data_IF_926490747622
#
_entry.id   IF_926490747622
#
_cell.length_a   1.000
_cell.length_b   1.000
_cell.length_c   1.000
_cell.angle_alpha   90.00
_cell.angle_beta   90.00
_cell.angle_gamma   90.00
#
_symmetry.space_group_name_H-M   'P 1'
#
loop_
_entity.id
_entity.type
_entity.pdbx_description
1 polymer ?
#
# COMPACT_ATOMS: atom_id res chain seq x y z
N UNK A 1 -12.95 -21.84 -45.79
CA UNK A 1 -11.59 -21.52 -45.79
C UNK A 1 -11.67 -19.92 -45.58
N UNK A 2 -11.28 -19.29 -44.13
CA UNK A 2 -11.30 -18.09 -43.94
C UNK A 2 -10.33 -18.37 -42.95
N UNK A 3 -8.92 -17.63 -42.48
CA UNK A 3 -8.08 -17.28 -41.35
C UNK A 3 -8.67 -16.55 -40.44
N UNK A 4 -9.27 -16.24 -39.24
CA UNK A 4 -9.59 -15.48 -38.38
C UNK A 4 -7.64 -15.23 -37.73
N UNK A 5 -7.67 -14.37 -38.20
CA UNK A 5 -6.28 -13.92 -37.85
C UNK A 5 -6.82 -13.27 -36.39
N UNK A 6 -5.97 -13.38 -35.08
CA UNK A 6 -6.44 -12.49 -34.07
C UNK A 6 -4.98 -11.83 -33.49
N UNK A 7 -5.33 -10.14 -33.94
CA UNK A 7 -3.93 -9.59 -34.07
C UNK A 7 -4.36 -8.70 -32.47
N UNK A 8 -3.23 -9.70 -31.69
CA UNK A 8 -2.81 -9.20 -30.38
C UNK A 8 -2.12 -7.58 -30.25
N UNK A 9 -3.01 -6.84 -30.34
CA UNK A 9 -2.07 -5.17 -30.27
C UNK A 9 -1.41 -5.29 -28.33
N UNK A 10 -0.46 -5.45 -28.65
CA UNK A 10 -0.18 -4.84 -27.24
C UNK A 10 0.48 -3.40 -27.18
N UNK A 11 -0.93 -2.97 -26.79
CA UNK A 11 -0.79 -1.31 -26.23
C UNK A 11 0.47 -1.12 -25.36
N UNK A 12 1.47 -1.23 -26.03
CA UNK A 12 2.96 -0.27 -24.95
C UNK A 12 2.35 0.88 -24.50
N UNK A 13 1.69 1.35 -23.42
CA UNK A 13 1.43 2.73 -23.59
C UNK A 13 3.25 3.45 -22.68
N UNK A 14 3.69 3.62 -23.73
CA UNK A 14 5.15 4.23 -23.32
C UNK A 14 4.66 5.66 -22.74
N UNK A 15 4.29 6.05 -21.45
CA UNK A 15 4.15 7.23 -21.31
C UNK A 15 5.43 8.23 -21.49
N UNK A 16 5.79 8.73 -22.73
CA UNK A 16 6.20 9.80 -23.02
C UNK A 16 5.95 10.86 -22.40
N UNK A 17 6.53 11.60 -20.77
CA UNK A 17 6.56 12.26 -20.03
C UNK A 17 7.52 13.47 -21.12
N UNK A 18 6.75 14.28 -21.92
CA UNK A 18 7.35 15.00 -22.31
C UNK A 18 7.85 15.95 -21.48
N UNK A 19 9.25 16.54 -21.59
CA UNK A 19 9.64 17.31 -20.58
C UNK A 19 8.45 19.29 -20.52
N UNK A 20 7.52 19.14 -19.91
CA UNK A 20 7.18 20.48 -19.49
C UNK A 20 8.62 21.58 -18.55
N UNK A 21 8.66 22.39 -19.24
CA UNK A 21 9.68 23.50 -18.52
C UNK A 21 9.34 23.73 -17.21
N UNK A 22 10.56 23.85 -16.31
CA UNK A 22 11.05 24.02 -14.44
C UNK A 22 10.49 22.98 -14.19
N UNK A 23 10.55 21.58 -13.92
CA UNK A 23 9.55 20.79 -13.02
C UNK A 23 9.03 21.93 -11.46
N UNK A 24 8.49 22.17 -11.62
CA UNK A 24 7.87 22.40 -9.74
C UNK A 24 8.39 21.15 -9.28
N UNK A 25 9.56 20.96 -8.56
CA UNK A 25 10.39 19.94 -7.65
C UNK A 25 9.21 20.24 -5.96
N UNK A 26 8.29 20.41 -6.12
CA UNK A 26 7.39 20.41 -5.07
C UNK A 26 7.14 19.06 -4.53
N UNK A 27 6.89 19.22 -3.36
CA UNK A 27 6.83 17.99 -2.42
C UNK A 27 5.53 17.47 -3.12
N UNK A 28 4.81 18.15 -3.44
CA UNK A 28 3.11 17.60 -4.07
C UNK A 28 3.90 15.92 -5.89
N UNK A 29 4.64 17.25 -6.19
CA UNK A 29 5.43 16.52 -7.62
C UNK A 29 5.89 15.20 -7.03
N UNK A 30 6.55 14.77 -5.93
CA UNK A 30 7.60 13.40 -5.55
C UNK A 30 6.25 12.77 -4.56
N UNK A 31 5.06 13.75 -3.99
CA UNK A 31 4.37 12.30 -3.28
C UNK A 31 3.48 11.77 -4.39
N UNK A 32 2.97 12.99 -5.48
CA UNK A 32 2.06 12.24 -6.51
C UNK A 32 2.85 11.10 -8.00
N UNK A 33 4.29 11.12 -7.64
CA UNK A 33 5.17 10.73 -8.55
C UNK A 33 5.09 8.78 -7.31
N UNK A 34 5.46 9.18 -6.35
CA UNK A 34 5.21 7.56 -5.45
C UNK A 34 4.04 7.28 -5.25
N UNK A 35 3.08 7.55 -5.17
CA UNK A 35 1.81 7.23 -5.93
C UNK A 35 1.55 6.48 -6.78
N UNK A 36 2.15 7.05 -8.11
CA UNK A 36 1.93 6.90 -9.54
C UNK A 36 2.52 5.16 -9.74
N UNK A 37 4.12 5.16 -8.89
CA UNK A 37 5.05 4.03 -9.28
C UNK A 37 5.07 3.60 -8.18
N UNK A 38 4.12 3.38 -7.09
CA UNK A 38 3.93 2.55 -6.26
C UNK A 38 4.01 1.03 -6.50
N UNK A 39 4.04 0.19 -6.49
CA UNK A 39 3.52 -1.30 -6.87
C UNK A 39 2.53 -1.88 -5.62
N UNK A 40 2.31 -1.71 -4.77
CA UNK A 40 1.78 -1.99 -3.80
C UNK A 40 0.25 -0.86 -3.83
N UNK A 41 0.09 0.40 -4.26
CA UNK A 41 -1.05 1.00 -5.02
C UNK A 41 -1.78 0.86 -5.90
N UNK A 42 -0.55 0.54 -7.04
CA UNK A 42 -1.15 -0.15 -8.56
C UNK A 42 -1.97 -1.60 -8.16
N UNK A 43 -1.40 -2.60 -7.54
CA UNK A 43 -1.91 -3.63 -6.80
C UNK A 43 -3.55 -3.54 -6.41
N UNK A 44 -3.58 -2.60 -4.97
CA UNK A 44 -4.61 -2.37 -4.92
C UNK A 44 -5.51 -1.66 -5.83
N UNK A 45 -5.33 -0.79 -6.67
CA UNK A 45 -6.10 -0.25 -7.81
C UNK A 45 -6.59 -1.59 -8.88
N UNK A 46 -5.73 -2.42 -9.26
CA UNK A 46 -6.36 -3.76 -10.13
C UNK A 46 -7.13 -4.43 -8.81
N UNK A 47 -7.20 -4.96 -7.87
CA UNK A 47 -7.95 -5.12 -7.02
C UNK A 47 -9.42 -4.93 -6.97
N UNK A 48 -9.67 -3.64 -7.03
CA UNK A 48 -10.95 -3.15 -7.58
C UNK A 48 -11.55 -3.26 -8.48
N UNK A 49 -10.76 -3.51 -10.26
CA UNK A 49 -10.93 -4.14 -11.12
C UNK A 49 -11.26 -5.09 -11.32
N UNK A 50 -9.93 -6.45 -10.82
CA UNK A 50 -10.79 -7.43 -10.41
C UNK A 50 -12.43 -8.07 -9.24
N UNK A 51 -12.33 -7.16 -8.75
CA UNK A 51 -14.03 -7.28 -7.61
C UNK A 51 -15.12 -7.12 -8.80
N UNK A 52 -15.02 -5.90 -9.90
CA UNK A 52 -15.85 -5.84 -10.93
C UNK A 52 -16.39 -6.79 -11.99
N UNK A 53 -15.10 -7.06 -12.23
CA UNK A 53 -15.01 -8.67 -12.96
C UNK A 53 -15.99 -9.57 -12.16
N UNK A 54 -15.68 -10.15 -10.68
CA UNK A 54 -16.03 -10.67 -10.36
C UNK A 54 -17.34 -10.36 -10.17
N UNK A 55 -18.34 -9.08 -10.04
CA UNK A 55 -19.55 -8.76 -10.14
C UNK A 55 -20.08 -9.49 -11.80
N UNK A 56 -19.72 -9.24 -12.21
CA UNK A 56 -20.14 -9.75 -13.88
C UNK A 56 -20.57 -11.14 -13.93
N UNK A 57 -18.99 -11.59 -13.41
CA UNK A 57 -19.38 -13.39 -13.25
C UNK A 57 -19.85 -13.83 -12.42
N UNK A 58 -19.95 -13.53 -11.33
CA UNK A 58 -21.43 -13.73 -10.18
C UNK A 58 -22.47 -13.93 -11.08
N UNK A 59 -22.92 -12.22 -11.39
CA UNK A 59 -24.27 -12.12 -12.34
C UNK A 59 -24.48 -13.47 -13.24
N UNK A 60 -23.16 -13.61 -14.15
CA UNK A 60 -23.67 -14.54 -14.88
C UNK A 60 -23.86 -15.81 -14.80
N UNK A 61 -23.07 -16.33 -13.60
CA UNK A 61 -23.25 -17.51 -12.60
C UNK A 61 -24.81 -17.36 -12.01
N UNK A 62 -25.31 -16.88 -11.58
CA UNK A 62 -26.52 -16.56 -11.07
C UNK A 62 -27.74 -16.57 -11.80
N UNK A 63 -28.05 -15.83 -13.38
CA UNK A 63 -29.02 -15.53 -13.49
C UNK A 63 -28.95 -15.77 -15.39
N UNK A 64 -27.78 -16.22 -15.46
CA UNK A 64 -27.62 -16.89 -17.09
C UNK A 64 -27.73 -18.23 -16.80
N UNK A 65 -28.00 -18.92 -18.23
CA UNK A 65 -28.47 -20.65 -18.34
C UNK A 65 -26.44 -21.17 -18.59
N UNK A 66 -26.23 -22.22 -18.19
CA UNK A 66 -24.88 -22.79 -18.15
C UNK A 66 -25.59 -23.89 -18.95
N UNK A 67 -24.14 -24.09 -20.19
CA UNK A 67 -24.28 -25.63 -20.48
C UNK A 67 -23.08 -26.39 -21.42
N UNK A 68 -23.48 -27.49 -20.30
CA UNK A 68 -21.93 -28.56 -19.46
C UNK A 68 -22.45 -30.04 -20.77
N UNK A 69 -21.41 -30.57 -20.92
CA UNK A 69 -21.19 -31.63 -21.51
C UNK A 69 -20.27 -32.40 -20.83
N UNK A 70 -21.32 -33.40 -20.07
CA UNK A 70 -20.58 -34.37 -19.47
C UNK A 70 -20.50 -35.74 -19.77
N UNK A 71 -19.18 -36.67 -19.66
CA UNK A 71 -19.19 -37.95 -20.58
C UNK A 71 -18.61 -38.77 -19.49
N UNK A 72 -18.84 -40.31 -19.42
CA UNK A 72 -18.30 -41.05 -18.82
C UNK A 72 -18.20 -42.66 -19.38
N UNK A 73 -17.11 -42.98 -19.91
CA UNK A 73 -16.88 -44.22 -19.85
C UNK A 73 -16.44 -45.16 -18.88
N UNK A 74 -17.19 -46.41 -18.75
CA UNK A 74 -17.12 -47.62 -17.82
C UNK A 74 -16.56 -48.56 -17.92
N UNK A 75 -15.71 -48.93 -17.81
CA UNK A 75 -14.67 -50.52 -17.65
C UNK A 75 -15.00 -51.16 -16.45
N UNK A 76 -16.15 -51.94 -16.84
CA UNK A 76 -16.70 -52.68 -16.20
C UNK A 76 -16.50 -54.46 -15.76
N UNK A 77 -15.63 -55.27 -16.00
CA UNK A 77 -15.16 -56.37 -16.22
C UNK A 77 -15.72 -57.45 -15.51
N UNK A 78 -16.70 -58.05 -16.27
CA UNK A 78 -17.54 -58.93 -15.42
C UNK A 78 -17.40 -60.62 -14.84
N UNK A 79 -16.85 -61.21 -14.07
CA UNK A 79 -17.25 -62.63 -13.96
C UNK A 79 -18.47 -62.77 -13.42
N UNK A 80 -19.03 -63.41 -15.12
CA UNK A 80 -20.04 -64.55 -14.49
C UNK A 80 -19.90 -65.91 -14.26
N UNK A 81 -21.20 -66.26 -13.18
CA UNK A 81 -21.29 -68.01 -13.68
C UNK A 81 -22.39 -68.43 -14.08
N UNK A 82 -22.13 -68.59 -15.40
CA UNK A 82 -23.96 -69.51 -15.71
C UNK A 82 -23.10 -70.75 -15.89
N UNK A 83 -24.33 -71.84 -16.05
CA UNK A 83 -24.45 -72.98 -15.95
C UNK A 83 -23.38 -73.78 -14.96
N UNK A 84 -22.70 -72.86 -14.42
CA UNK A 84 -21.65 -73.86 -13.63
C UNK A 84 -20.59 -73.36 -13.55
N UNK A 85 -19.82 -73.04 -14.91
CA UNK A 85 -18.85 -72.26 -15.62
C UNK A 85 -18.54 -70.77 -15.45
N UNK A 86 -17.43 -70.26 -14.93
CA UNK A 86 -17.36 -68.82 -14.37
C UNK A 86 -16.82 -68.29 -15.92
N UNK A 87 -17.09 -67.41 -16.42
CA UNK A 87 -17.08 -66.45 -17.67
C UNK A 87 -16.63 -65.21 -17.57
N UNK A 88 -15.57 -64.67 -17.93
CA UNK A 88 -15.41 -63.37 -17.88
C UNK A 88 -15.59 -62.42 -19.36
N UNK A 89 -16.74 -61.48 -18.66
CA UNK A 89 -16.90 -60.71 -19.90
C UNK A 89 -16.11 -58.79 -19.68
N UNK A 90 -15.32 -58.11 -20.88
CA UNK A 90 -14.68 -57.58 -20.62
C UNK A 90 -15.96 -56.34 -20.01
N UNK A 91 -16.68 -56.17 -20.46
CA UNK A 91 -17.89 -55.18 -20.53
C UNK A 91 -19.11 -55.80 -20.12
N UNK A 92 -19.62 -55.40 -19.14
CA UNK A 92 -21.33 -55.72 -18.68
C UNK A 92 -22.31 -54.60 -19.93
N UNK A 93 -23.15 -55.43 -20.65
CA UNK A 93 -24.11 -54.99 -21.44
C UNK A 93 -25.38 -54.33 -21.02
N UNK A 94 -26.06 -55.19 -19.67
CA UNK A 94 -26.55 -55.24 -19.02
C UNK A 94 -26.82 -55.14 -17.59
N UNK A 95 -27.74 -54.38 -16.72
CA UNK A 95 -27.98 -54.65 -15.44
C UNK A 95 -27.52 -56.43 -14.56
N UNK A 96 -28.24 -56.89 -15.49
CA UNK A 96 -28.65 -58.25 -15.09
C UNK A 96 -27.00 -58.99 -15.61
N UNK A 97 -26.15 -58.59 -15.85
CA UNK A 97 -24.79 -59.03 -16.41
C UNK A 97 -23.60 -58.62 -14.67
N UNK A 98 -24.47 -58.05 -14.23
CA UNK A 98 -23.49 -57.25 -13.11
C UNK A 98 -24.18 -58.73 -12.00
N UNK A 99 -23.29 -59.34 -11.30
CA UNK A 99 -23.85 -60.45 -9.99
C UNK A 99 -23.26 -59.85 -8.80
N UNK A 100 -24.49 -59.57 -8.01
CA UNK A 100 -24.39 -58.94 -6.57
C UNK A 100 -23.92 -57.50 -6.59
N UNK A 101 -23.61 -56.47 -7.41
CA UNK A 101 -23.18 -55.18 -7.58
C UNK A 101 -24.26 -54.07 -7.82
N UNK A 102 -24.54 -53.57 -7.05
CA UNK A 102 -25.77 -52.61 -7.76
C UNK A 102 -24.49 -51.04 -7.90
N UNK A 103 -24.45 -51.29 -9.35
CA UNK A 103 -23.45 -50.11 -9.96
C UNK A 103 -24.73 -48.76 -10.48
N UNK A 104 -25.89 -48.61 -9.53
CA UNK A 104 -26.99 -47.46 -9.47
C UNK A 104 -27.24 -47.31 -10.94
N UNK A 105 -27.37 -46.37 -11.74
CA UNK A 105 -28.08 -45.49 -12.71
C UNK A 105 -27.42 -46.18 -14.17
N UNK A 106 -26.49 -46.45 -14.06
CA UNK A 106 -25.63 -46.99 -15.48
C UNK A 106 -25.91 -48.65 -16.08
N UNK A 107 -26.81 -48.47 -16.82
CA UNK A 107 -27.52 -49.81 -17.66
C UNK A 107 -26.61 -49.23 -19.36
N UNK A 108 -25.37 -48.61 -18.78
CA UNK A 108 -24.62 -48.46 -20.20
C UNK A 108 -22.70 -48.28 -19.56
N UNK A 109 -21.96 -48.76 -20.69
CA UNK A 109 -20.53 -48.14 -20.10
C UNK A 109 -20.05 -47.26 -21.40
N UNK A 110 -21.07 -46.19 -21.61
CA UNK A 110 -20.84 -45.04 -22.20
C UNK A 110 -21.97 -44.13 -22.24
N UNK A 111 -21.48 -42.90 -21.27
CA UNK A 111 -22.56 -41.71 -21.20
C UNK A 111 -21.78 -40.56 -21.58
N UNK A 112 -22.61 -39.92 -22.30
CA UNK A 112 -22.22 -38.60 -23.14
C UNK A 112 -23.73 -37.82 -23.16
N UNK A 113 -24.01 -36.76 -22.31
CA UNK A 113 -24.82 -35.64 -22.09
C UNK A 113 -24.38 -34.13 -22.00
N UNK A 114 -25.12 -33.65 -23.15
CA UNK A 114 -25.34 -32.29 -22.98
C UNK A 114 -26.80 -31.93 -22.19
N UNK A 115 -25.88 -30.82 -21.36
CA UNK A 115 -26.94 -30.14 -20.04
C UNK A 115 -26.69 -28.77 -20.30
N UNK A 116 -28.30 -28.06 -20.25
CA UNK A 116 -28.52 -26.88 -20.28
C UNK A 116 -29.09 -26.97 -18.60
N UNK A 117 -29.00 -25.64 -18.02
CA UNK A 117 -29.74 -25.55 -17.10
C UNK A 117 -29.76 -24.21 -16.80
N UNK A 118 -30.81 -23.98 -16.25
CA UNK A 118 -31.48 -22.53 -15.98
C UNK A 118 -31.83 -22.08 -14.51
N UNK A 119 -31.26 -21.10 -13.91
CA UNK A 119 -31.06 -20.84 -12.39
C UNK A 119 -32.89 -20.17 -12.39
N UNK A 120 -33.93 -20.63 -11.79
CA UNK A 120 -35.11 -19.94 -11.48
C UNK A 120 -35.09 -18.72 -10.18
N UNK A 121 -34.54 -19.21 -8.93
CA UNK A 121 -34.41 -18.47 -8.19
C UNK A 121 -33.70 -17.84 -7.62
N UNK A 122 -32.12 -17.33 -8.59
CA UNK A 122 -30.93 -16.67 -8.63
C UNK A 122 -31.38 -15.56 -8.28
N UNK A 123 -32.09 -14.64 -8.24
CA UNK A 123 -31.79 -13.22 -8.04
C UNK A 123 -31.70 -12.94 -6.36
N UNK A 124 -32.08 -13.77 -5.55
CA UNK A 124 -31.65 -13.76 -4.61
C UNK A 124 -30.50 -13.35 -4.13
N UNK A 125 -30.11 -14.34 -4.20
CA UNK A 125 -29.09 -14.89 -3.95
C UNK A 125 -27.69 -14.14 -4.93
N UNK A 126 -27.61 -13.46 -6.31
CA UNK A 126 -27.36 -12.37 -6.86
C UNK A 126 -27.17 -11.03 -6.05
N UNK A 127 -28.41 -10.56 -5.91
CA UNK A 127 -28.24 -9.56 -5.02
C UNK A 127 -27.50 -9.31 -3.63
N UNK A 128 -27.09 -10.76 -2.78
CA UNK A 128 -26.46 -10.69 -2.14
C UNK A 128 -24.85 -10.95 -2.63
N UNK A 129 -24.63 -11.95 -3.36
CA UNK A 129 -23.28 -11.75 -4.28
C UNK A 129 -22.91 -10.21 -4.69
N UNK A 130 -23.66 -9.58 -5.61
CA UNK A 130 -23.58 -8.18 -5.54
C UNK A 130 -23.46 -7.09 -4.30
N UNK A 131 -24.23 -7.61 -3.08
CA UNK A 131 -23.94 -6.68 -2.21
C UNK A 131 -22.01 -6.89 -1.54
N UNK A 132 -21.88 -7.75 -1.44
CA UNK A 132 -20.55 -8.59 -1.20
C UNK A 132 -19.31 -8.39 -2.41
N UNK A 133 -19.27 -8.35 -3.46
CA UNK A 133 -18.79 -7.77 -4.11
C UNK A 133 -18.12 -6.43 -4.42
N UNK A 134 -19.66 -5.40 -4.08
CA UNK A 134 -19.72 -3.73 -3.58
C UNK A 134 -18.76 -3.65 -2.42
N UNK A 135 -18.97 -4.16 -1.62
CA UNK A 135 -18.05 -4.30 0.08
C UNK A 135 -16.81 -4.68 -0.78
N UNK A 136 -16.22 -5.39 -1.19
CA UNK A 136 -14.90 -6.00 -1.15
C UNK A 136 -14.22 -4.81 -2.46
N UNK A 137 -14.93 -3.92 -3.05
CA UNK A 137 -14.53 -2.85 -3.73
C UNK A 137 -14.69 -1.79 -2.91
N UNK A 138 -14.99 -1.36 -1.90
CA UNK A 138 -14.72 -0.43 -1.14
C UNK A 138 -13.83 -0.92 -0.06
N UNK A 139 -14.12 -1.85 -0.01
CA UNK A 139 -12.71 -2.71 1.02
C UNK A 139 -10.85 -1.91 0.16
N UNK A 140 -11.12 -2.46 -0.97
CA UNK A 140 -9.71 -2.55 -1.78
C UNK A 140 -9.73 -0.57 -1.99
N UNK A 141 -10.65 -0.10 -2.01
CA UNK A 141 -10.33 1.34 -2.27
C UNK A 141 -10.05 2.08 -1.45
N UNK A 142 -10.43 1.52 0.38
CA UNK A 142 -9.92 1.77 1.32
C UNK A 142 -8.61 1.51 1.80
N UNK A 143 -7.88 0.17 1.41
CA UNK A 143 -6.49 -0.44 1.33
C UNK A 143 -5.85 0.42 0.23
N UNK A 144 -5.99 1.35 -0.37
CA UNK A 144 -5.30 2.21 -1.00
C UNK A 144 -4.78 3.55 -0.37
N UNK A 145 -6.42 4.16 -0.27
CA UNK A 145 -6.07 5.21 0.84
C UNK A 145 -4.87 5.13 2.05
N UNK A 146 -5.14 3.57 2.73
CA UNK A 146 -4.11 3.66 3.93
C UNK A 146 -2.80 3.31 3.40
N UNK A 147 -3.00 3.08 2.34
CA UNK A 147 -1.44 2.21 1.94
C UNK A 147 -0.86 3.98 1.45
N UNK A 148 -1.67 5.01 0.84
CA UNK A 148 -1.35 5.83 -0.01
C UNK A 148 -0.94 7.31 1.07
N UNK A 149 -1.15 7.16 2.30
CA UNK A 149 -1.58 8.29 3.41
C UNK A 149 0.25 7.83 4.49
N UNK A 150 0.70 6.81 4.46
CA UNK A 150 2.35 6.87 5.11
C UNK A 150 2.97 6.80 4.33
N UNK A 151 2.65 6.55 2.36
CA UNK A 151 3.66 6.72 1.93
C UNK A 151 3.96 8.14 1.40
N UNK A 152 2.73 8.92 1.72
CA UNK A 152 2.69 10.46 1.85
C UNK A 152 3.62 11.20 3.24
N UNK A 153 3.36 10.59 4.02
CA UNK A 153 4.18 11.04 5.27
C UNK A 153 5.61 10.59 5.21
N UNK A 154 6.25 9.23 4.68
CA UNK A 154 7.27 9.06 4.32
C UNK A 154 8.29 9.62 3.29
N UNK A 155 6.93 10.30 2.03
CA UNK A 155 8.04 11.23 1.11
C UNK A 155 8.15 12.58 2.08
N UNK A 156 7.22 13.10 2.52
CA UNK A 156 7.50 14.44 3.27
C UNK A 156 8.51 13.81 4.02
N UNK A 157 9.14 13.24 5.10
CA UNK A 157 9.89 13.24 5.86
C UNK A 157 11.39 13.01 5.19
N UNK A 158 11.05 12.33 3.99
CA UNK A 158 12.60 12.50 3.13
C UNK A 158 12.66 13.88 3.03
N UNK A 159 11.85 14.71 2.10
CA UNK A 159 11.97 15.54 1.63
C UNK A 159 12.56 16.66 2.42
N UNK A 160 12.65 16.26 3.36
CA UNK A 160 12.51 17.18 4.90
C UNK A 160 14.30 17.42 5.37
N UNK A 161 14.56 15.94 5.62
CA UNK A 161 15.86 15.57 5.31
C UNK A 161 16.40 16.64 4.85
N UNK A 162 16.31 16.10 3.00
CA UNK A 162 16.72 16.58 2.53
C UNK A 162 16.81 18.41 2.42
N UNK A 163 16.15 19.08 2.89
CA UNK A 163 16.14 20.49 3.07
C UNK A 163 16.77 20.84 4.39
N UNK A 164 17.15 20.28 5.38
CA UNK A 164 17.79 20.12 6.61
C UNK A 164 19.45 20.40 5.89
N UNK A 165 19.78 19.29 4.72
CA UNK A 165 20.81 18.89 4.67
C UNK A 165 21.44 20.68 3.64
N UNK A 166 20.57 20.51 2.89
CA UNK A 166 20.49 21.99 2.34
C UNK A 166 21.10 23.60 3.35
N UNK A 167 19.98 23.42 3.67
CA UNK A 167 20.27 24.61 4.84
C UNK A 167 21.37 24.34 6.09
N UNK A 168 21.95 23.14 6.13
CA UNK A 168 23.10 23.27 6.18
C UNK A 168 24.32 23.28 5.16
N UNK A 169 24.53 23.08 4.50
CA UNK A 169 25.36 23.56 3.31
C UNK A 169 25.38 24.95 2.96
N UNK A 170 24.08 25.62 3.39
CA UNK A 170 23.98 26.84 3.30
C UNK A 170 24.92 28.12 4.14
N UNK A 171 24.18 27.30 4.94
CA UNK A 171 24.63 27.76 6.34
C UNK A 171 26.29 27.57 6.09
N UNK A 172 26.97 26.73 6.03
CA UNK A 172 28.25 26.23 6.27
C UNK A 172 29.15 27.26 5.08
N UNK A 173 28.75 27.07 4.12
CA UNK A 173 29.04 27.90 3.35
C UNK A 173 28.81 29.52 3.69
N UNK A 174 28.18 29.80 4.62
CA UNK A 174 28.27 31.67 5.39
C UNK A 174 29.31 31.86 5.63
N UNK A 175 29.69 29.99 6.92
CA UNK A 175 30.94 30.48 7.89
C UNK A 175 32.10 30.40 7.11
N UNK A 176 32.62 29.86 5.76
CA UNK A 176 33.39 29.88 4.98
C UNK A 176 33.78 31.48 4.62
N UNK A 177 32.88 32.56 4.17
CA UNK A 177 33.18 33.68 4.07
C UNK A 177 33.51 34.82 5.58
N UNK A 178 33.01 34.07 6.30
CA UNK A 178 32.86 34.54 7.66
C UNK A 178 34.82 34.85 8.03
N UNK A 179 35.14 32.55 8.12
CA UNK A 179 36.62 32.84 9.16
C UNK A 179 37.59 33.15 7.37
N UNK A 180 37.22 33.29 6.13
CA UNK A 180 38.49 33.99 5.38
C UNK A 180 38.53 35.48 5.45
N UNK A 181 37.55 35.97 5.90
CA UNK A 181 37.46 37.24 6.12
C UNK A 181 38.56 37.75 7.29
N UNK A 182 38.44 37.30 8.33
CA UNK A 182 38.93 36.80 9.55
C UNK A 182 40.43 36.62 9.45
N UNK A 183 40.63 35.74 8.65
CA UNK A 183 41.97 34.92 8.11
C UNK A 183 42.71 36.28 7.82
N UNK A 184 42.13 36.96 6.59
CA UNK A 184 42.57 38.26 5.75
C UNK A 184 42.93 39.21 7.21
N UNK A 185 42.04 39.60 7.99
CA UNK A 185 42.58 40.83 9.14
C UNK A 185 43.82 39.62 9.68
N UNK A 186 43.51 38.53 10.28
CA UNK A 186 44.74 38.26 11.35
C UNK A 186 46.17 37.99 10.37
N UNK A 187 45.79 38.11 8.88
CA UNK A 187 47.43 38.12 8.44
C UNK A 187 47.72 39.23 8.18
N UNK A 188 47.13 40.49 8.38
CA UNK A 188 47.57 41.60 8.49
C UNK A 188 48.17 41.94 9.85
N UNK A 189 47.43 41.59 10.71
CA UNK A 189 47.95 41.53 12.23
C UNK A 189 49.13 40.62 12.20
N UNK A 190 49.72 39.72 12.03
CA UNK A 190 51.02 39.35 11.72
C UNK A 190 51.86 39.55 11.06
N UNK A 191 51.71 39.94 9.88
CA UNK A 191 52.42 40.96 8.89
C UNK A 191 53.14 42.08 9.80
N UNK A 192 52.20 42.52 10.09
CA UNK A 192 52.61 43.98 11.11
C UNK A 192 53.24 43.43 12.61
N UNK A 193 53.37 42.08 13.01
CA UNK A 193 53.86 41.80 14.70
C UNK A 193 52.62 42.22 15.58
N UNK A 194 51.46 42.33 14.85
CA UNK A 194 50.48 42.11 16.23
C UNK A 194 49.78 40.81 16.48
N UNK A 195 50.04 40.18 16.22
CA UNK A 195 49.37 38.80 16.07
C UNK A 195 50.79 37.50 15.80
N UNK A 196 50.35 36.20 16.53
CA UNK A 196 51.70 35.21 16.39
C UNK A 196 50.95 34.66 14.87
N UNK A 197 52.12 33.88 14.58
CA UNK A 197 52.03 33.04 13.14
C UNK A 197 51.11 31.56 13.41
N UNK A 198 51.21 31.29 15.05
CA UNK A 198 50.20 30.37 15.39
C UNK A 198 48.55 30.17 15.45
N UNK A 199 48.32 32.05 15.58
CA UNK A 199 46.71 32.90 15.16
C UNK A 199 46.40 32.18 13.62
N UNK A 200 47.22 32.80 13.01
CA UNK A 200 47.12 32.28 11.17
C UNK A 200 46.82 30.45 11.34
N UNK A 201 47.45 29.24 11.84
CA UNK A 201 47.56 28.66 11.22
C UNK A 201 46.01 27.99 12.57
N UNK A 202 45.71 28.23 13.29
CA UNK A 202 44.89 28.24 14.13
C UNK A 202 43.17 28.38 13.37
N UNK A 203 43.23 29.57 12.16
CA UNK A 203 42.12 29.97 11.32
C UNK A 203 42.50 28.84 10.63
N UNK A 204 43.53 28.47 9.86
CA UNK A 204 43.71 27.78 8.58
C UNK A 204 42.97 26.52 8.96
N UNK A 205 43.42 25.90 10.11
CA UNK A 205 42.75 24.31 10.83
C UNK A 205 41.02 24.48 11.23
N UNK A 206 40.43 25.86 11.59
CA UNK A 206 39.38 26.26 11.34
C UNK A 206 38.43 26.16 9.97
N UNK A 207 39.16 26.95 8.46
CA UNK A 207 39.11 26.40 7.42
C UNK A 207 38.61 25.12 6.87
N UNK A 208 39.66 24.64 7.24
CA UNK A 208 39.82 23.55 6.58
C UNK A 208 38.51 22.36 7.58
N UNK A 209 38.61 22.33 8.52
CA UNK A 209 37.52 21.67 9.55
C UNK A 209 36.02 22.03 9.36
N UNK A 210 35.73 23.76 8.67
CA UNK A 210 34.54 23.80 7.99
C UNK A 210 34.54 23.24 6.61
N UNK A 211 35.49 22.91 5.60
CA UNK A 211 35.27 22.83 4.55
C UNK A 211 35.41 20.81 4.18
N UNK A 212 35.45 20.16 5.37
CA UNK A 212 35.38 19.02 5.54
C UNK A 212 33.98 18.31 5.69
N UNK A 213 32.86 19.70 6.79
CA UNK A 213 31.78 19.42 7.02
C UNK A 213 31.32 20.06 5.86
N UNK A 214 31.21 20.94 5.27
CA UNK A 214 30.73 21.54 3.95
C UNK A 214 30.74 20.06 3.30
N UNK A 215 31.63 19.28 2.89
CA UNK A 215 31.44 18.15 1.83
C UNK A 215 30.92 17.24 2.58
N UNK A 216 30.72 16.86 3.41
CA UNK A 216 29.82 15.95 4.75
C UNK A 216 28.56 15.97 4.40
N UNK A 217 28.38 17.31 4.34
CA UNK A 217 26.80 17.71 4.02
C UNK A 217 26.65 17.72 2.57
N UNK A 218 27.47 18.39 1.98
CA UNK A 218 27.24 17.69 0.09
C UNK A 218 26.72 16.17 0.09
N UNK A 219 27.84 15.21 0.28
CA UNK A 219 27.30 13.99 0.26
C UNK A 219 26.06 13.42 0.75
N UNK A 220 25.55 14.19 2.11
CA UNK A 220 24.44 14.18 3.32
C UNK A 220 23.11 14.37 1.61
N UNK A 221 23.17 15.47 1.50
CA UNK A 221 22.03 15.66 0.67
C UNK A 221 21.94 14.92 -0.53
N UNK A 222 22.64 14.69 -1.03
CA UNK A 222 23.14 13.63 -2.55
C UNK A 222 22.29 12.29 -1.80
N UNK A 223 23.09 11.60 -0.66
CA UNK A 223 22.51 10.46 -0.40
C UNK A 223 20.97 9.98 0.05
N UNK A 224 20.67 11.77 0.78
CA UNK A 224 18.92 11.68 1.31
C UNK A 224 18.02 12.10 0.07
N UNK A 225 18.53 13.12 -1.38
CA UNK A 225 17.60 13.03 -2.42
C UNK A 225 18.10 11.51 -2.98
N UNK A 226 19.01 10.86 -3.66
CA UNK A 226 18.98 9.56 -3.99
C UNK A 226 17.59 8.91 -2.99
N UNK A 227 17.89 8.32 -2.09
CA UNK A 227 16.80 7.60 -1.38
C UNK A 227 15.27 8.70 -1.66
N UNK A 228 15.14 9.85 -1.94
CA UNK A 228 13.91 10.36 -2.09
C UNK A 228 13.29 9.62 -3.05
N UNK A 229 14.23 10.01 -4.05
CA UNK A 229 14.17 9.61 -5.89
C UNK A 229 13.96 7.84 -5.86
N UNK A 230 14.47 7.37 -4.78
CA UNK A 230 14.39 5.78 -4.65
C UNK A 230 12.40 5.61 -4.50
N UNK A 231 12.30 6.42 -3.24
CA UNK A 231 10.94 5.70 -2.39
C UNK A 231 10.11 6.79 -3.58
N UNK A 232 9.99 7.24 -4.39
CA UNK A 232 9.39 7.86 -5.47
C UNK A 232 9.61 7.65 -6.52
N UNK A 233 10.12 6.35 -7.01
CA UNK A 233 10.39 5.46 -8.00
C UNK A 233 11.13 6.44 -9.07
N UNK A 234 11.29 7.55 -9.03
CA UNK A 234 12.46 8.23 -9.95
C UNK A 234 13.82 7.76 -10.24
N UNK A 235 14.05 7.43 -11.39
CA UNK A 235 15.53 6.96 -12.23
C UNK A 235 16.47 8.32 -11.99
N UNK A 236 16.22 9.21 -11.71
CA UNK A 236 17.28 10.72 -11.89
C UNK A 236 18.10 10.40 -10.59
N UNK A 237 19.33 10.99 -10.68
CA UNK A 237 20.55 10.68 -9.96
C UNK A 237 21.14 11.96 -9.41
N UNK A 238 20.82 13.17 -10.46
CA UNK A 238 20.77 14.60 -10.67
C UNK A 238 20.84 15.52 -9.58
N UNK A 239 21.60 16.10 -8.65
CA UNK A 239 21.39 16.94 -7.66
C UNK A 239 20.63 18.17 -8.16
N UNK A 240 19.46 18.19 -7.43
CA UNK A 240 18.48 19.63 -7.90
C UNK A 240 18.08 20.17 -6.58
N UNK A 241 17.88 21.94 -6.68
CA UNK A 241 17.21 22.38 -5.59
C UNK A 241 16.33 22.00 -5.31
N UNK A 242 16.04 21.66 -4.18
CA UNK A 242 14.49 21.67 -3.73
C UNK A 242 13.63 22.93 -3.15
N UNK A 243 12.51 23.40 -3.13
CA UNK A 243 12.12 24.34 -3.12
C UNK A 243 11.61 24.16 -1.09
N UNK A 244 11.79 25.39 -0.40
CA UNK A 244 11.70 25.51 0.60
C UNK A 244 9.85 25.08 1.33
N UNK A 245 10.00 23.77 1.91
CA UNK A 245 8.61 23.47 2.53
C UNK A 245 8.73 24.20 4.19
N UNK A 246 7.39 24.32 4.34
CA UNK A 246 6.50 24.87 5.69
C UNK A 246 5.14 23.87 5.57
N UNK A 247 5.25 22.90 6.28
CA UNK A 247 3.91 22.04 6.73
C UNK A 247 3.44 23.24 7.46
N UNK A 248 1.32 23.26 7.33
CA UNK A 248 0.95 23.72 8.21
C UNK A 248 0.43 22.71 8.65
N UNK A 249 0.02 23.04 10.32
CA UNK A 249 -0.88 22.56 11.55
C UNK A 249 -2.38 22.17 10.82
N UNK A 250 -2.44 20.72 10.31
CA UNK A 250 -4.01 20.44 9.82
C UNK A 250 -4.66 20.77 11.42
N UNK A 251 -5.61 21.48 11.28
CA UNK A 251 -6.70 21.44 12.60
C UNK A 251 -7.75 20.32 12.47
N UNK A 252 -8.08 19.27 12.94
CA UNK A 252 -9.49 18.59 12.66
C UNK A 252 -10.55 19.22 12.33
N UNK A 253 -10.97 18.46 11.30
CA UNK A 253 -12.33 19.09 10.77
C UNK A 253 -13.03 18.25 11.48
N UNK A 254 -13.68 18.98 12.68
CA UNK A 254 -14.90 18.55 13.47
C UNK A 254 -16.59 17.91 12.73
N UNK A 255 -16.56 16.68 13.07
CA UNK A 255 -17.85 15.90 12.82
C UNK A 255 -17.21 14.92 11.47
N UNK A 256 -16.41 14.20 10.99
CA UNK A 256 -16.10 13.51 10.27
C UNK A 256 -15.69 12.19 11.27
N UNK A 257 -15.78 10.95 10.96
CA UNK A 257 -14.88 10.04 11.16
C UNK A 257 -14.22 10.04 10.83
N UNK A 258 -12.91 9.21 11.37
CA UNK A 258 -11.57 8.97 11.10
C UNK A 258 -11.70 7.96 9.67
N UNK A 259 -10.49 8.53 8.98
CA UNK A 259 -10.50 7.47 7.83
C UNK A 259 -9.95 6.22 8.25
N UNK A 260 -9.08 6.18 9.46
CA UNK A 260 -8.73 4.78 10.09
C UNK A 260 -9.65 4.36 10.46
N UNK A 261 -10.78 4.66 11.29
CA UNK A 261 -11.63 4.11 11.48
C UNK A 261 -12.75 3.19 10.72
N UNK A 262 -12.42 3.33 9.27
CA UNK A 262 -13.31 3.12 8.04
C UNK A 262 -13.28 1.64 8.25
N UNK A 263 -12.11 1.46 8.13
CA UNK A 263 -11.96 -0.09 7.90
C UNK A 263 -12.19 -1.16 8.63
N UNK A 264 -12.58 -0.83 9.94
CA UNK A 264 -13.27 -1.64 11.01
C UNK A 264 -14.70 -1.34 10.77
N UNK A 265 -15.49 -0.78 9.98
CA UNK A 265 -16.96 -0.08 9.58
C UNK A 265 -17.31 -0.95 8.15
N UNK A 266 -15.76 -1.32 7.20
CA UNK A 266 -16.05 -2.06 6.22
C UNK A 266 -15.92 -3.41 6.53
N UNK A 267 -15.00 -4.27 7.38
CA UNK A 267 -15.31 -5.23 7.91
C UNK A 267 -16.11 -5.59 9.19
N UNK A 268 -17.01 -5.58 9.52
CA UNK A 268 -18.52 -5.39 10.49
C UNK A 268 -18.98 -6.00 9.60
N UNK A 269 -19.24 -4.88 8.14
CA UNK A 269 -20.26 -4.89 7.17
C UNK A 269 -19.87 -6.25 6.57
N UNK A 270 -18.05 -6.64 6.58
CA UNK A 270 -17.65 -8.14 5.77
C UNK A 270 -18.87 -9.59 6.41
N UNK A 271 -18.43 -8.86 7.65
CA UNK A 271 -18.68 -10.27 8.97
C UNK A 271 -20.44 -10.37 8.44
N UNK A 272 -21.13 -9.66 8.16
CA UNK A 272 -22.53 -9.58 8.20
C UNK A 272 -22.67 -10.21 6.69
N UNK A 273 -22.20 -9.53 5.92
CA UNK A 273 -22.79 -9.79 4.63
C UNK A 273 -22.08 -11.23 4.24
N UNK A 274 -20.81 -11.96 4.95
CA UNK A 274 -20.49 -13.46 4.48
C UNK A 274 -21.70 -14.05 5.71
N UNK A 275 -22.62 -13.50 6.95
CA UNK A 275 -23.35 -13.91 7.29
C UNK A 275 -24.66 -14.62 6.71
N UNK A 276 -24.87 -13.45 5.87
CA UNK A 276 -26.13 -13.80 4.69
C UNK A 276 -25.54 -14.32 3.49
N UNK A 277 -24.47 -14.36 3.32
CA UNK A 277 -23.83 -15.18 2.23
C UNK A 277 -24.30 -16.44 2.11
N UNK A 278 -23.50 -17.01 3.63
CA UNK A 278 -23.89 -18.64 4.25
C UNK A 278 -25.05 -18.92 4.60
N UNK A 279 -26.32 -18.18 4.39
CA UNK A 279 -27.25 -18.31 5.02
C UNK A 279 -28.21 -18.69 3.82
N UNK A 280 -27.79 -18.24 2.26
CA UNK A 280 -27.99 -18.59 1.08
C UNK A 280 -28.40 -20.27 0.90
N UNK A 281 -27.62 -20.80 1.46
CA UNK A 281 -28.10 -22.29 1.64
C UNK A 281 -29.02 -22.97 2.13
N UNK A 282 -29.57 -22.27 2.86
CA UNK A 282 -30.91 -22.74 4.08
C UNK A 282 -31.83 -22.20 2.99
N UNK A 283 -32.34 -21.35 1.70
CA UNK A 283 -33.08 -20.90 0.53
C UNK A 283 -33.17 -22.14 0.04
N UNK A 284 -34.35 -22.29 -0.58
CA UNK A 284 -35.26 -23.26 -1.67
C UNK A 284 -34.53 -23.05 -2.78
N UNK A 285 -33.57 -23.53 -3.64
CA UNK A 285 -33.15 -23.65 -5.13
C UNK A 285 -33.79 -24.49 -5.36
N UNK A 286 -34.25 -23.90 -7.19
CA UNK A 286 -35.08 -24.13 -7.85
C UNK A 286 -34.42 -24.14 -9.51
N UNK A 287 -34.10 -24.93 -9.73
CA UNK A 287 -33.41 -25.07 -11.34
C UNK A 287 -34.32 -25.92 -12.40
N UNK A 288 -34.26 -25.25 -13.85
CA UNK A 288 -34.71 -25.61 -14.93
C UNK A 288 -34.01 -26.47 -15.63
N UNK A 289 -33.70 -27.75 -16.12
CA UNK A 289 -32.83 -27.93 -16.73
C UNK A 289 -33.49 -29.07 -18.17
N UNK A 290 -32.39 -29.06 -19.09
CA UNK A 290 -32.82 -29.84 -20.67
C UNK A 290 -31.59 -30.50 -20.32
N UNK A 291 -31.62 -31.86 -21.00
CA UNK A 291 -30.70 -32.87 -21.29
C UNK A 291 -30.38 -33.34 -22.77
N UNK A 292 -29.81 -33.44 -23.43
CA UNK A 292 -29.63 -34.59 -24.64
C UNK A 292 -28.56 -34.71 -24.51
N UNK A 293 -28.52 -36.41 -24.89
CA UNK A 293 -27.48 -37.52 -24.83
C UNK A 293 -27.33 -38.60 -25.43
N UNK A 294 -26.40 -39.28 -25.22
CA UNK A 294 -26.42 -40.74 -25.42
C UNK A 294 -25.51 -41.55 -24.09
N UNK A 295 -26.68 -42.82 -24.28
CA UNK A 295 -26.45 -43.99 -23.23
C UNK A 295 -26.23 -44.92 -23.68
N UNK A 296 -25.09 -45.75 -23.97
CA UNK A 296 -24.59 -47.13 -25.07
C UNK A 296 -24.16 -48.08 -23.99
N UNK A 297 -24.79 -49.13 -24.01
CA UNK A 297 -23.62 -50.60 -23.01
C UNK A 297 -22.52 -50.77 -24.50
N UNK A 298 -22.72 -50.88 -25.40
CA UNK A 298 -22.32 -51.43 -26.84
C UNK A 298 -22.24 -50.34 -27.59
N UNK A 299 -21.03 -50.16 -28.52
CA UNK A 299 -20.56 -48.64 -29.63
C UNK A 299 -21.63 -49.27 -30.67
N UNK A 300 -21.92 -50.58 -30.58
CA UNK A 300 -22.72 -51.37 -31.95
C UNK A 300 -23.88 -50.30 -32.14
N UNK A 301 -24.53 -49.24 -33.21
CA UNK A 301 -25.25 -48.82 -33.51
C UNK A 301 -25.80 -47.36 -32.42
N UNK A 302 -24.50 -46.73 -31.31
CA UNK A 302 -24.57 -46.09 -31.20
C UNK A 302 -25.81 -44.72 -31.12
N UNK A 303 -25.68 -44.47 -32.60
CA UNK A 303 -26.66 -43.09 -33.12
C UNK A 303 -28.28 -43.35 -32.70
N UNK A 304 -28.18 -45.00 -32.47
CA UNK A 304 -30.08 -44.95 -31.95
C UNK A 304 -30.31 -44.54 -30.75
N UNK A 305 -29.02 -44.29 -29.90
CA UNK A 305 -29.45 -44.14 -28.72
C UNK A 305 -29.11 -43.25 -28.19
N UNK A 306 -30.29 -41.93 -28.91
CA UNK A 306 -29.99 -40.51 -28.66
C UNK A 306 -31.08 -40.46 -27.62
N UNK A 307 -31.27 -39.61 -26.54
CA UNK A 307 -32.53 -39.43 -25.84
C UNK A 307 -32.15 -38.16 -25.32
N UNK A 308 -33.45 -37.27 -24.91
CA UNK A 308 -33.49 -36.14 -24.22
C UNK A 308 -34.46 -36.54 -23.01
N UNK A 309 -34.37 -34.87 -22.18
CA UNK A 309 -35.08 -35.09 -20.91
C UNK A 309 -35.56 -33.22 -20.37
N UNK A 310 -36.42 -33.37 -20.48
CA UNK A 310 -36.16 -32.02 -19.32
C UNK A 310 -37.30 -32.14 -18.22
N UNK A 311 -36.54 -31.16 -16.99
CA UNK A 311 -37.35 -31.24 -15.86
C UNK A 311 -36.79 -30.16 -15.03
N UNK A 312 -37.59 -30.12 -13.67
CA UNK A 312 -37.30 -29.14 -12.76
C UNK A 312 -36.32 -29.79 -11.23
N UNK A 313 -35.47 -29.25 -10.62
CA UNK A 313 -34.32 -29.68 -9.74
C UNK A 313 -34.82 -28.72 -8.69
N UNK A 314 -35.18 -29.22 -7.59
CA UNK A 314 -36.08 -28.67 -6.44
C UNK A 314 -34.82 -28.85 -5.10
N UNK A 315 -34.25 -28.05 -4.42
CA UNK A 315 -33.27 -28.54 -3.72
C UNK A 315 -33.18 -27.76 -2.30
N UNK A 316 -33.89 -28.07 -1.41
CA UNK A 316 -33.76 -26.82 -0.37
C UNK A 316 -33.29 -27.47 1.68
N UNK A 317 -31.66 -27.14 1.88
CA UNK A 317 -31.05 -27.87 3.15
C UNK A 317 -32.07 -27.38 4.39
N UNK A 318 -33.09 -28.28 5.28
CA UNK A 318 -34.10 -27.97 5.75
C UNK A 318 -33.34 -28.30 7.33
N UNK A 319 -32.03 -29.34 7.06
CA UNK A 319 -31.53 -29.30 8.52
C UNK A 319 -30.05 -29.84 8.00
N UNK A 320 -29.34 -28.85 8.76
CA UNK A 320 -27.65 -28.66 9.03
C UNK A 320 -26.76 -29.41 9.92
N UNK A 321 -27.04 -29.64 10.96
CA UNK A 321 -26.93 -30.30 12.49
C UNK A 321 -26.55 -29.41 12.93
N UNK A 322 -26.89 -27.75 13.01
CA UNK A 322 -26.80 -27.19 13.97
C UNK A 322 -25.46 -25.88 13.55
N UNK A 323 -25.06 -25.68 11.92
CA UNK A 323 -24.47 -25.47 11.37
C UNK A 323 -24.51 -23.84 11.46
N UNK A 324 -25.64 -22.84 11.09
CA UNK A 324 -26.31 -22.37 10.81
C UNK A 324 -25.93 -21.11 12.64
N UNK A 325 -26.06 -21.82 13.61
CA UNK A 325 -26.18 -21.16 14.67
C UNK A 325 -24.53 -21.19 15.35
N UNK A 326 -23.65 -22.38 14.76
CA UNK A 326 -22.24 -21.89 15.31
C UNK A 326 -21.89 -20.77 14.37
N UNK A 327 -22.27 -21.16 12.79
CA UNK A 327 -22.15 -19.61 12.14
C UNK A 327 -22.37 -18.39 12.78
N UNK A 328 -23.61 -18.42 13.40
CA UNK A 328 -23.96 -17.13 13.86
C UNK A 328 -22.89 -16.37 15.22
N UNK A 329 -22.84 -17.33 15.58
CA UNK A 329 -22.18 -17.18 16.96
C UNK A 329 -20.41 -16.93 16.76
N UNK A 330 -20.02 -17.41 15.90
CA UNK A 330 -18.96 -17.30 14.87
C UNK A 330 -18.38 -15.52 14.88
N UNK A 331 -19.73 -15.13 13.96
CA UNK A 331 -20.05 -13.93 13.14
C UNK A 331 -20.12 -12.94 14.80
N UNK A 332 -21.02 -13.36 16.06
CA UNK A 332 -21.17 -12.45 17.09
C UNK A 332 -19.90 -12.42 17.87
N UNK A 333 -18.43 -13.18 17.64
CA UNK A 333 -16.92 -13.41 18.41
C UNK A 333 -16.00 -12.27 17.66
N UNK A 334 -16.49 -12.17 16.18
CA UNK A 334 -15.33 -11.51 15.00
C UNK A 334 -15.77 -10.22 15.18
N UNK A 335 -17.36 -9.96 15.56
CA UNK A 335 -17.93 -8.57 15.64
C UNK A 335 -17.55 -7.69 17.34
N UNK A 336 -17.31 -8.28 18.12
CA UNK A 336 -16.37 -8.33 19.53
C UNK A 336 -15.07 -7.70 19.12
N UNK A 337 -14.37 -8.60 18.59
CA UNK A 337 -12.83 -8.35 17.98
C UNK A 337 -12.71 -7.14 17.29
N UNK A 338 -13.61 -6.86 16.26
CA UNK A 338 -13.42 -5.56 15.38
C UNK A 338 -13.88 -4.21 16.58
N UNK A 339 -14.36 -4.72 17.41
CA UNK A 339 -15.42 -3.24 17.82
C UNK A 339 -13.89 -2.92 19.24
N UNK A 340 -12.94 -3.76 19.95
CA UNK A 340 -11.88 -4.05 21.07
C UNK A 340 -11.06 -3.35 19.81
N UNK A 341 -10.88 -3.67 18.38
CA UNK A 341 -9.91 -3.72 17.74
C UNK A 341 -9.64 -1.64 17.24
N UNK A 342 -11.60 -1.50 17.25
CA UNK A 342 -11.65 -0.10 16.60
C UNK A 342 -11.36 1.03 17.78
N UNK A 343 -11.65 0.58 19.37
CA UNK A 343 -11.34 1.02 20.61
C UNK A 343 -9.75 1.41 20.68
N UNK A 344 -9.28 0.14 20.68
CA UNK A 344 -7.98 0.38 20.92
C UNK A 344 -7.15 1.24 19.65
N UNK A 345 -7.50 1.58 18.63
CA UNK A 345 -6.99 1.92 17.17
C UNK A 345 -7.11 3.52 17.86
N UNK A 346 -8.53 4.12 18.30
CA UNK A 346 -9.25 5.30 18.36
C UNK A 346 -8.73 5.88 19.73
N UNK A 347 -7.97 5.01 20.89
CA UNK A 347 -7.16 5.34 21.91
C UNK A 347 -6.00 5.85 21.74
N UNK A 348 -5.25 4.71 20.63
CA UNK A 348 -3.72 4.83 20.19
C UNK A 348 -3.43 6.51 19.53
N UNK A 349 -4.69 6.59 18.16
CA UNK A 349 -4.71 8.14 17.54
C UNK A 349 -4.53 9.28 18.46
N UNK A 350 -5.65 9.14 19.45
CA UNK A 350 -5.80 10.16 20.35
C UNK A 350 -4.70 10.39 21.37
N UNK A 351 -3.71 9.60 21.74
CA UNK A 351 -2.67 9.18 22.54
C UNK A 351 -1.48 10.10 21.65
N UNK A 352 -1.27 10.09 20.01
CA UNK A 352 -0.40 10.22 19.34
C UNK A 352 -0.95 11.85 19.32
N UNK A 353 -1.66 11.76 18.67
CA UNK A 353 -2.06 13.26 18.54
C UNK A 353 -1.79 14.28 19.67
N UNK A 354 -1.70 13.93 21.07
CA UNK A 354 -1.67 14.20 22.36
C UNK A 354 0.00 14.61 22.74
N UNK A 355 0.77 13.34 21.89
CA UNK A 355 1.70 13.61 22.17
C UNK A 355 2.79 14.58 21.56
N UNK A 356 1.79 14.54 20.04
CA UNK A 356 2.37 15.56 19.00
C UNK A 356 2.60 17.12 19.50
N UNK A 357 1.25 16.81 19.99
CA UNK A 357 0.87 18.46 20.20
C UNK A 357 1.70 18.87 21.59
N UNK A 358 2.31 18.07 22.47
CA UNK A 358 2.97 18.26 23.40
C UNK A 358 4.44 18.72 23.12
N UNK A 359 4.62 17.91 22.02
CA UNK A 359 6.19 17.93 21.95
C UNK A 359 6.51 19.23 20.80
N UNK A 360 5.51 19.67 19.81
CA UNK A 360 5.57 20.75 19.27
C UNK A 360 5.54 22.20 20.16
N UNK A 361 4.85 22.23 21.11
CA UNK A 361 4.85 22.74 22.44
C UNK A 361 6.29 23.25 23.03
N UNK A 362 7.38 22.18 23.35
CA UNK A 362 8.44 21.80 23.85
C UNK A 362 8.97 22.66 22.31
N UNK A 363 9.50 21.97 21.31
CA UNK A 363 10.20 23.04 20.53
C UNK A 363 10.13 23.89 19.98
N UNK A 364 8.84 24.92 20.40
CA UNK A 364 8.42 26.26 20.39
C UNK A 364 9.23 26.81 21.35
N UNK A 365 9.47 26.25 22.80
CA UNK A 365 10.10 26.59 23.92
C UNK A 365 11.80 26.79 23.50
N UNK A 366 12.22 25.66 22.99
CA UNK A 366 13.88 25.55 22.93
C UNK A 366 14.19 26.12 21.66
N UNK A 367 13.51 26.78 20.89
CA UNK A 367 13.62 27.78 19.26
C UNK A 367 13.83 28.96 20.18
N UNK A 368 12.76 29.60 20.60
CA UNK A 368 12.90 30.81 21.66
C UNK A 368 14.26 30.55 22.24
N UNK A 369 14.85 29.73 23.20
CA UNK A 369 16.18 29.71 23.65
C UNK A 369 17.05 29.91 22.90
N UNK A 370 17.10 28.94 22.10
CA UNK A 370 18.53 28.66 20.99
C UNK A 370 18.73 30.36 20.09
N UNK A 371 17.32 31.10 19.65
CA UNK A 371 17.48 32.13 18.84
C UNK A 371 18.13 33.56 19.90
N UNK A 372 17.51 33.45 21.52
CA UNK A 372 18.41 34.34 22.10
C UNK A 372 20.19 33.68 22.42
N UNK A 373 20.40 32.90 22.82
CA UNK A 373 21.75 32.36 22.48
C UNK A 373 21.91 33.11 21.21
N UNK A 374 22.31 32.48 20.35
CA UNK A 374 22.41 33.12 18.78
C UNK A 374 22.35 34.84 18.81
N UNK A 375 21.23 35.43 18.92
CA UNK A 375 21.47 36.94 19.27
C UNK A 375 22.81 37.48 20.18
N UNK A 376 22.56 36.40 21.68
CA UNK A 376 23.83 36.97 22.20
C UNK A 376 25.40 36.71 21.54
N UNK A 377 25.79 35.94 21.13
CA UNK A 377 26.66 35.16 20.24
C UNK A 377 27.03 36.60 18.87
N UNK A 378 26.02 36.75 18.28
CA UNK A 378 26.29 38.01 17.21
C UNK A 378 26.97 39.31 18.08
N UNK A 379 26.56 39.31 19.18
CA UNK A 379 26.74 40.58 19.78
C UNK A 379 28.40 40.29 19.96
N UNK A 380 28.58 39.33 20.93
CA UNK A 380 30.08 39.21 21.48
C UNK A 380 31.42 38.83 19.92
N UNK A 381 30.11 38.11 19.15
CA UNK A 381 31.38 38.63 18.06
C UNK A 381 31.67 39.67 16.99
N UNK A 382 30.62 40.84 17.05
CA UNK A 382 30.31 41.71 17.11
C UNK A 382 31.63 42.28 17.76
N UNK A 383 31.38 42.31 18.71
CA UNK A 383 32.53 43.72 19.26
C UNK A 383 34.06 42.58 19.70
N UNK A 384 34.10 40.92 19.90
CA UNK A 384 35.56 40.75 19.53
C UNK A 384 36.41 41.14 18.19
N UNK A 385 35.04 40.92 17.27
CA UNK A 385 35.60 41.27 16.15
C UNK A 385 36.18 42.84 15.63
N UNK A 386 35.69 43.63 16.43
CA UNK A 386 36.34 45.04 16.46
C UNK A 386 37.85 45.44 17.47
N UNK A 387 37.80 44.63 18.66
CA UNK A 387 38.71 44.46 19.81
C UNK A 387 40.35 43.56 19.04
N UNK A 388 39.42 42.57 18.30
CA UNK A 388 40.33 41.58 17.12
C UNK A 388 41.63 42.42 16.19
N UNK A 389 40.56 43.44 15.60
CA UNK A 389 41.28 44.11 14.37
C UNK A 389 42.41 45.56 15.07
N UNK A 390 42.34 45.58 16.62
CA UNK A 390 43.01 46.63 17.48
C UNK A 390 44.02 45.48 18.35
N UNK A 391 44.09 44.31 18.66
CA UNK A 391 44.85 43.51 18.76
C UNK A 391 44.84 43.19 20.30
N UNK A 392 43.63 43.69 21.07
CA UNK A 392 43.11 43.41 22.56
C UNK A 392 42.12 42.16 22.58
N UNK A 393 42.01 41.36 21.58
CA UNK A 393 41.45 39.96 21.98
C UNK A 393 41.96 39.00 21.34
N UNK A 394 42.31 37.53 22.13
CA UNK A 394 42.89 36.58 21.36
C UNK A 394 42.32 36.06 19.89
N UNK A 395 42.70 35.47 19.06
CA UNK A 395 41.84 34.58 17.80
C UNK A 395 41.64 33.45 18.56
N UNK A 396 41.93 32.87 19.74
CA UNK A 396 41.79 31.50 20.22
C UNK A 396 40.35 32.03 20.74
N UNK A 397 39.98 33.24 21.29
CA UNK A 397 38.79 33.64 21.97
C UNK A 397 37.86 33.45 21.38
N UNK A 398 37.86 34.46 19.84
CA UNK A 398 37.52 34.66 18.61
C UNK A 398 36.70 33.48 18.02
N UNK A 399 37.54 32.20 18.07
CA UNK A 399 37.69 31.10 17.29
C UNK A 399 36.46 30.29 18.16
N UNK A 400 36.69 30.21 19.66
CA UNK A 400 35.89 29.61 20.45
C UNK A 400 34.50 29.96 20.82
N UNK A 401 34.44 31.74 20.95
CA UNK A 401 32.76 31.91 20.62
C UNK A 401 32.31 31.94 19.02
N UNK A 402 33.29 31.75 18.40
CA UNK A 402 32.41 31.45 16.97
C UNK A 402 32.14 30.04 16.45
N UNK A 403 33.14 28.92 16.86
CA UNK A 403 32.46 27.10 17.12
C UNK A 403 31.18 27.54 18.31
N UNK A 404 30.58 28.08 19.18
CA UNK A 404 29.73 28.17 19.69
C UNK A 404 28.79 28.42 19.02
N UNK A 405 28.32 29.41 18.14
CA UNK A 405 27.64 30.13 17.38
C UNK A 405 27.19 29.12 16.42
N UNK A 406 28.47 28.37 15.81
CA UNK A 406 27.80 28.02 15.14
C UNK A 406 27.44 26.60 14.84
N UNK A 407 27.41 25.63 16.38
CA UNK A 407 27.18 24.38 16.85
C UNK A 407 25.71 24.88 17.31
N UNK A 408 25.38 26.11 17.97
CA UNK A 408 23.95 26.62 18.14
C UNK A 408 23.04 26.99 17.21
N UNK A 409 23.84 27.57 16.15
CA UNK A 409 23.08 27.51 14.57
C UNK A 409 22.53 25.85 13.87
N UNK A 410 23.49 25.37 13.91
CA UNK A 410 23.56 24.14 13.69
C UNK A 410 22.15 23.43 14.24
N UNK A 411 21.90 23.31 15.88
CA UNK A 411 21.26 22.73 16.50
C UNK A 411 19.91 23.53 16.92
N UNK A 412 19.69 24.71 16.01
CA UNK A 412 18.63 25.31 15.04
C UNK A 412 17.99 24.76 14.35
N UNK A 413 18.75 24.02 13.32
CA UNK A 413 18.55 23.83 12.09
C UNK A 413 17.84 22.73 11.93
N UNK A 414 18.34 21.77 13.12
CA UNK A 414 18.18 20.55 13.38
C UNK A 414 16.69 20.63 13.93
N UNK A 415 16.59 21.29 15.04
CA UNK A 415 15.15 21.58 15.81
C UNK A 415 14.15 22.01 14.82
N UNK A 416 14.47 23.06 14.01
CA UNK A 416 13.36 23.44 13.22
C UNK A 416 12.69 22.33 12.17
N UNK A 417 13.40 21.41 11.34
CA UNK A 417 13.64 19.92 11.25
C UNK A 417 13.08 19.33 11.57
N UNK A 418 13.02 18.70 12.89
CA UNK A 418 12.46 17.95 13.47
C UNK A 418 11.36 18.41 14.18
N UNK A 419 11.08 19.81 14.60
CA UNK A 419 9.50 20.58 14.41
C UNK A 419 8.71 20.31 13.19
N UNK A 420 9.14 20.09 11.63
CA UNK A 420 8.53 20.12 10.97
C UNK A 420 8.26 18.57 10.59
N UNK A 421 8.87 17.53 11.85
CA UNK A 421 8.55 16.16 11.24
C UNK A 421 7.62 15.59 12.21
N UNK A 422 7.21 16.46 13.08
CA UNK A 422 6.67 15.97 14.36
C UNK A 422 5.09 16.87 14.01
N UNK A 423 4.95 18.08 12.94
CA UNK A 423 3.84 18.39 12.28
C UNK A 423 3.45 17.22 11.06
N UNK A 424 4.45 17.01 10.68
CA UNK A 424 4.06 15.65 9.32
C UNK A 424 3.16 14.60 10.14
N UNK A 425 4.18 14.12 11.49
CA UNK A 425 3.50 12.95 12.35
C UNK A 425 1.91 13.46 12.53
N UNK A 426 1.79 14.97 13.22
CA UNK A 426 0.78 15.03 13.32
C UNK A 426 -0.35 15.29 12.47
N UNK A 427 -0.06 15.82 11.78
CA UNK A 427 -1.37 15.73 10.47
C UNK A 427 -1.67 14.27 9.49
N UNK A 428 -0.13 13.43 10.02
CA UNK A 428 -0.84 11.88 9.17
C UNK A 428 -2.09 11.36 10.47
N UNK A 429 -1.79 11.68 12.18
CA UNK A 429 -2.69 11.12 13.07
C UNK A 429 -4.16 11.80 13.04
N UNK A 430 -4.09 12.43 12.41
CA UNK A 430 -5.44 13.88 12.60
C UNK A 430 -6.23 13.45 11.24
N UNK A 431 -5.73 12.33 9.98
CA UNK A 431 -6.33 12.06 8.91
C UNK A 431 -7.84 11.93 9.12
#
# INVERSE_FOLDING_TARGET
>A
MNRLLLFFSLNIIGLHFYGQGKNDLSIHYYIEAAKANSPLIADFRNQSEIEQAELERLKAMYTHSRLELNGDYLFVPVVSKDGGHAEFKWNARSATDYYGYDLGESSGSFHTVLTWTQPLLGKTSYKVAQGQAKLNTDMARNRTRMEEHPLERSVTEQYLLCLLDKAQIDYTDSVSAVIERQTHIVRKLVENGFSKQSDLNLLAIEREANMELLTAFRQAYHTHLMDLNLLCGIADTTDVDLPVLQLPIRWPVNDKPSLFTEQYRLDSLNISLSLRSFNLQYKPKLDLFVNGGLQVGDFAGWYRHFGWSAGLTFSWTIFDGKQKRWKERQALWQQGSIRTYKENSEYQRNMRIKQCLSELHRYDQRERTLENQIAEYETILSDYGKELNIGQVSVLDYITVLRNKIQTERDRLLLRTNRQLVIAAYNYWNW
#
